data_IF_343955415091
#
_entry.id   IF_343955415091
#
_cell.length_a   1.000
_cell.length_b   1.000
_cell.length_c   1.000
_cell.angle_alpha   90.00
_cell.angle_beta   90.00
_cell.angle_gamma   90.00
#
_symmetry.space_group_name_H-M   'P 1'
#
loop_
_entity.id
_entity.type
_entity.pdbx_description
1 polymer ?
#
# COMPACT_ATOMS: atom_id res chain seq x y z
N UNK A 1 20.36 14.38 0.74
CA UNK A 1 19.28 13.96 1.97
C UNK A 1 20.52 13.17 2.95
N UNK A 2 21.72 12.85 2.14
CA UNK A 2 22.26 12.03 3.18
C UNK A 2 23.67 12.45 3.95
N UNK A 3 23.26 14.26 4.13
CA UNK A 3 24.44 15.19 4.53
C UNK A 3 23.79 14.97 5.88
N UNK A 4 22.83 14.70 6.52
CA UNK A 4 21.73 15.36 8.17
C UNK A 4 22.09 14.27 8.96
N UNK A 5 23.29 12.93 8.74
CA UNK A 5 23.94 12.16 9.55
C UNK A 5 24.95 12.41 9.95
N UNK A 6 25.92 13.19 9.07
CA UNK A 6 27.45 13.50 9.18
C UNK A 6 27.34 14.71 10.00
N UNK A 7 26.60 15.38 10.46
CA UNK A 7 26.51 16.96 11.17
C UNK A 7 27.25 16.75 12.70
N UNK A 8 27.48 15.95 13.12
CA UNK A 8 27.91 15.30 15.05
C UNK A 8 28.88 14.80 14.64
N UNK A 9 29.70 14.42 13.73
CA UNK A 9 31.66 13.86 13.83
C UNK A 9 32.36 14.85 13.40
N UNK A 10 32.37 15.67 14.14
CA UNK A 10 34.22 16.24 13.96
C UNK A 10 34.78 15.99 13.37
N UNK A 11 35.27 16.12 12.18
CA UNK A 11 36.51 14.96 11.53
C UNK A 11 37.08 16.28 11.79
N UNK A 12 38.30 16.43 12.95
CA UNK A 12 39.80 16.42 12.43
C UNK A 12 40.62 16.72 11.60
N UNK A 13 40.54 17.18 10.79
CA UNK A 13 41.58 16.57 9.64
C UNK A 13 43.25 17.30 9.89
N UNK A 14 44.01 16.27 10.34
CA UNK A 14 44.97 17.10 10.34
C UNK A 14 45.62 15.68 9.42
N UNK A 15 46.18 16.41 8.18
CA UNK A 15 47.25 15.80 7.13
C UNK A 15 48.52 14.95 7.42
N UNK A 16 48.24 13.66 7.72
CA UNK A 16 49.60 12.58 7.43
C UNK A 16 49.49 11.89 5.86
N UNK A 17 50.01 11.59 4.94
CA UNK A 17 50.00 10.61 4.06
C UNK A 17 49.53 9.74 4.33
N UNK A 18 48.49 8.91 4.24
CA UNK A 18 47.74 7.31 4.85
C UNK A 18 48.35 6.06 3.95
N UNK A 19 48.90 5.21 3.85
CA UNK A 19 49.36 4.08 2.78
C UNK A 19 48.15 3.21 2.26
N UNK A 20 47.91 3.23 1.21
CA UNK A 20 46.80 2.51 0.52
C UNK A 20 46.72 0.95 0.97
N UNK A 21 47.34 0.38 1.71
CA UNK A 21 47.38 -0.78 2.73
C UNK A 21 46.11 -0.87 3.49
N UNK A 22 46.32 -0.45 4.40
CA UNK A 22 45.45 0.24 5.47
C UNK A 22 43.75 0.43 4.77
N UNK A 23 43.73 0.91 3.91
CA UNK A 23 41.96 1.29 3.11
C UNK A 23 41.71 -0.20 2.61
N UNK A 24 42.58 -0.84 2.14
CA UNK A 24 42.37 -2.46 1.82
C UNK A 24 41.86 -3.25 3.03
N UNK A 25 42.60 -3.32 4.21
CA UNK A 25 42.86 -4.28 5.34
C UNK A 25 40.89 -3.83 5.73
N UNK A 26 40.76 -2.46 5.67
CA UNK A 26 39.49 -2.21 6.45
C UNK A 26 38.07 -2.35 5.61
N UNK A 27 38.34 -2.37 4.66
CA UNK A 27 37.30 -2.68 3.54
C UNK A 27 37.27 -3.98 3.72
N UNK A 28 37.90 -4.87 3.87
CA UNK A 28 38.02 -6.32 4.19
C UNK A 28 37.26 -6.49 5.22
N UNK A 29 37.76 -6.05 6.58
CA UNK A 29 37.22 -6.63 7.85
C UNK A 29 35.51 -6.39 7.97
N UNK A 30 35.14 -5.01 7.08
CA UNK A 30 33.78 -4.43 7.21
C UNK A 30 33.12 -5.68 6.52
N UNK A 31 33.44 -5.94 5.34
CA UNK A 31 32.46 -7.35 4.83
C UNK A 31 32.44 -8.24 5.34
N UNK A 32 33.55 -8.71 5.80
CA UNK A 32 33.73 -9.94 6.86
C UNK A 32 32.75 -9.85 7.64
N UNK A 33 32.44 -9.14 8.21
CA UNK A 33 31.42 -8.67 9.18
C UNK A 33 29.92 -8.75 8.92
N UNK A 34 30.07 -7.71 8.16
CA UNK A 34 28.67 -7.58 6.80
C UNK A 34 28.09 -8.93 6.43
N UNK A 35 28.99 -10.29 6.40
CA UNK A 35 28.92 -11.62 6.10
C UNK A 35 28.57 -12.38 7.08
N UNK A 36 29.47 -12.55 8.06
CA UNK A 36 29.18 -13.45 8.76
C UNK A 36 28.19 -12.91 9.62
N UNK A 37 28.30 -11.91 10.29
CA UNK A 37 27.58 -11.61 11.65
C UNK A 37 26.21 -10.85 10.98
N UNK A 38 25.83 -9.93 9.97
CA UNK A 38 24.65 -9.76 9.23
C UNK A 38 24.04 -10.46 8.44
N UNK A 39 24.54 -11.61 8.07
CA UNK A 39 23.82 -12.85 7.02
C UNK A 39 23.98 -12.08 5.61
N UNK A 40 24.26 -11.15 5.47
CA UNK A 40 24.53 -10.54 4.27
C UNK A 40 24.84 -11.37 3.26
N UNK A 41 24.91 -11.28 1.50
CA UNK A 41 25.38 -12.15 0.78
C UNK A 41 26.84 -10.88 0.52
N UNK A 42 27.72 -11.86 -0.11
CA UNK A 42 29.19 -11.35 -0.37
C UNK A 42 28.60 -10.03 -1.46
N UNK A 43 28.21 -9.92 -2.42
CA UNK A 43 28.01 -8.99 -2.87
C UNK A 43 27.26 -7.60 -2.07
N UNK A 44 26.04 -7.59 -1.99
CA UNK A 44 25.51 -6.59 -0.99
C UNK A 44 26.50 -6.38 0.12
N UNK A 45 27.70 -7.03 1.04
CA UNK A 45 27.95 -6.66 1.87
C UNK A 45 29.61 -5.74 1.40
N UNK A 46 29.97 -6.09 0.06
CA UNK A 46 30.62 -5.18 -0.85
C UNK A 46 30.32 -4.10 -1.10
N UNK A 47 29.10 -3.91 -1.54
CA UNK A 47 28.62 -3.27 -1.60
C UNK A 47 28.19 -1.94 -0.57
N UNK A 48 27.95 -2.58 0.48
CA UNK A 48 27.69 -1.70 1.47
C UNK A 48 28.92 -1.40 2.42
N UNK A 49 30.13 -2.04 2.18
CA UNK A 49 31.63 -1.24 2.51
C UNK A 49 31.98 -0.13 2.39
N UNK A 50 31.55 0.09 1.15
CA UNK A 50 31.74 1.20 0.59
C UNK A 50 30.83 2.82 0.67
N UNK A 51 30.01 2.46 1.99
CA UNK A 51 28.90 3.41 1.89
C UNK A 51 29.52 3.62 3.90
N UNK A 52 29.97 2.77 4.50
CA UNK A 52 29.86 2.31 5.69
C UNK A 52 31.32 1.70 6.15
N UNK A 53 31.78 2.54 7.29
CA UNK A 53 33.15 1.40 7.82
C UNK A 53 32.73 1.17 9.27
N UNK A 54 32.67 0.31 9.46
CA UNK A 54 32.29 -0.35 10.65
C UNK A 54 34.02 -0.46 11.50
N UNK A 55 34.53 0.68 12.19
CA UNK A 55 35.21 0.59 13.06
C UNK A 55 34.82 0.44 14.39
N UNK A 56 35.56 -1.11 15.07
CA UNK A 56 35.50 -1.69 16.54
C UNK A 56 34.11 -2.93 16.51
N UNK A 57 34.46 -3.96 16.21
CA UNK A 57 33.23 -4.74 15.96
C UNK A 57 32.37 -4.58 17.73
N UNK A 58 32.88 -3.93 18.56
CA UNK A 58 32.15 -3.82 19.88
C UNK A 58 30.71 -2.94 19.81
N UNK A 59 30.68 -1.85 19.50
CA UNK A 59 29.63 -1.25 19.15
C UNK A 59 28.78 -2.01 18.00
N UNK A 60 28.88 -2.49 17.30
CA UNK A 60 28.34 -3.18 16.39
C UNK A 60 27.68 -4.50 16.78
N UNK A 61 28.46 -5.03 17.70
CA UNK A 61 28.17 -6.18 18.29
C UNK A 61 27.15 -6.04 19.17
N UNK A 62 27.44 -4.55 20.08
CA UNK A 62 26.31 -4.43 21.38
C UNK A 62 25.06 -4.14 20.65
N UNK A 63 24.73 -3.45 19.44
CA UNK A 63 23.68 -3.50 18.99
C UNK A 63 22.91 -4.58 18.52
N UNK A 64 23.49 -5.78 17.64
CA UNK A 64 22.87 -7.21 16.79
C UNK A 64 22.30 -7.31 18.60
N UNK A 65 23.10 -7.74 19.93
CA UNK A 65 22.85 -8.28 21.25
C UNK A 65 21.46 -7.02 21.88
N UNK A 66 21.53 -6.11 21.65
CA UNK A 66 20.45 -5.08 22.16
C UNK A 66 18.95 -5.09 21.02
N UNK A 67 19.61 -5.51 19.91
CA UNK A 67 18.50 -5.90 19.11
C UNK A 67 17.78 -7.39 19.03
N UNK A 68 18.35 -7.77 19.12
CA UNK A 68 18.51 -9.73 20.28
C UNK A 68 17.48 -9.45 21.25
N UNK A 69 17.70 -9.15 21.92
CA UNK A 69 17.06 -9.03 22.96
C UNK A 69 15.81 -8.07 22.87
N UNK A 70 15.21 -7.85 21.95
CA UNK A 70 14.13 -6.85 22.01
C UNK A 70 13.53 -8.08 20.64
N UNK A 71 13.77 -9.31 20.65
CA UNK A 71 12.76 -10.08 19.46
C UNK A 71 13.40 -10.00 17.94
N UNK A 72 14.53 -9.62 17.73
CA UNK A 72 15.17 -9.44 16.42
C UNK A 72 15.88 -10.72 15.95
N UNK A 73 15.06 -11.64 14.91
CA UNK A 73 15.79 -12.53 14.20
C UNK A 73 16.93 -12.17 13.41
N UNK A 74 17.63 -13.07 12.76
CA UNK A 74 18.65 -12.75 12.20
C UNK A 74 18.59 -12.44 10.85
N UNK A 75 17.81 -13.00 9.98
CA UNK A 75 17.16 -12.25 8.84
C UNK A 75 16.67 -10.92 8.78
N UNK A 76 15.76 -10.50 10.28
CA UNK A 76 15.22 -8.97 10.23
C UNK A 76 16.66 -7.98 10.27
N UNK A 77 17.31 -8.58 11.17
CA UNK A 77 19.06 -7.84 11.55
C UNK A 77 19.91 -7.82 10.22
N UNK A 78 19.75 -8.71 8.99
CA UNK A 78 20.33 -8.53 7.76
C UNK A 78 19.61 -7.21 7.05
N UNK A 79 18.28 -7.69 6.77
CA UNK A 79 17.11 -6.66 6.15
C UNK A 79 17.60 -5.34 6.40
N UNK A 80 17.53 -5.01 8.12
CA UNK A 80 17.51 -3.92 8.23
C UNK A 80 19.05 -2.81 8.18
N UNK A 81 20.22 -4.31 8.26
CA UNK A 81 21.70 -3.30 7.72
C UNK A 81 21.76 -3.35 6.13
N UNK A 82 20.79 -4.29 5.40
CA UNK A 82 21.28 -4.07 4.15
C UNK A 82 20.28 -2.48 3.63
N UNK A 83 19.54 -2.63 4.23
CA UNK A 83 18.61 -1.11 3.88
C UNK A 83 18.85 0.51 4.53
N UNK A 84 19.51 -0.08 5.78
CA UNK A 84 20.24 1.82 6.72
C UNK A 84 21.40 0.89 7.59
N UNK A 85 22.54 0.68 6.32
CA UNK A 85 24.00 0.90 6.95
C UNK A 85 24.05 1.34 8.02
N UNK A 86 24.19 2.86 8.59
CA UNK A 86 24.50 3.34 9.05
C UNK A 86 23.77 3.55 10.50
N UNK A 87 22.92 2.58 10.78
CA UNK A 87 22.63 1.73 11.85
C UNK A 87 24.28 1.00 13.09
N UNK A 88 24.73 0.79 11.71
CA UNK A 88 25.64 -0.20 12.56
C UNK A 88 27.00 1.35 13.13
N UNK A 89 26.86 2.15 13.17
CA UNK A 89 27.94 2.89 13.47
C UNK A 89 26.94 4.36 14.81
N UNK A 90 25.65 3.83 14.81
CA UNK A 90 24.63 4.75 15.99
C UNK A 90 25.23 4.01 17.47
N UNK A 91 24.85 5.30 18.42
CA UNK A 91 25.22 4.43 19.56
C UNK A 91 23.86 3.51 19.92
N UNK A 92 24.24 2.00 20.54
CA UNK A 92 23.41 1.03 21.18
C UNK A 92 22.12 2.06 21.96
N UNK A 93 23.04 2.13 23.18
CA UNK A 93 22.82 2.11 24.47
C UNK A 93 22.19 3.78 24.60
N UNK A 94 22.55 4.34 24.36
CA UNK A 94 22.22 6.07 24.12
C UNK A 94 20.62 6.66 23.10
N UNK A 95 20.85 5.91 21.84
CA UNK A 95 19.98 6.42 20.72
C UNK A 95 19.08 5.30 20.86
N UNK A 96 19.12 3.84 20.72
CA UNK A 96 18.34 2.73 20.27
C UNK A 96 17.31 2.08 21.49
N UNK A 97 18.05 2.05 22.58
CA UNK A 97 17.39 1.81 23.28
C UNK A 97 16.65 2.49 24.37
N UNK A 98 16.47 3.64 24.33
CA UNK A 98 15.74 4.66 24.47
C UNK A 98 14.61 4.52 24.07
N UNK A 99 14.36 4.57 22.95
CA UNK A 99 13.47 4.62 21.41
C UNK A 99 12.69 2.98 21.68
N UNK A 100 13.19 2.25 21.90
CA UNK A 100 12.97 0.20 21.81
C UNK A 100 12.11 0.80 23.27
N UNK A 101 12.68 1.04 24.49
CA UNK A 101 11.92 1.22 26.22
C UNK A 101 10.97 2.13 25.76
N UNK A 102 10.82 3.21 25.26
CA UNK A 102 9.72 4.32 24.55
C UNK A 102 8.11 3.13 24.09
N UNK A 103 8.75 3.06 23.08
CA UNK A 103 7.94 2.20 21.75
C UNK A 103 7.28 0.81 22.86
N UNK A 104 8.03 0.45 23.85
CA UNK A 104 7.20 -0.97 24.68
C UNK A 104 6.42 0.22 25.62
N UNK A 105 6.83 1.33 26.32
CA UNK A 105 5.88 1.88 27.12
C UNK A 105 4.71 2.27 26.65
N UNK A 106 4.77 2.62 25.36
CA UNK A 106 3.67 3.10 24.71
C UNK A 106 3.00 1.80 24.57
N UNK A 107 3.41 0.64 24.48
CA UNK A 107 2.20 -0.44 24.59
C UNK A 107 2.50 -1.27 23.27
N UNK A 108 3.73 -1.39 22.94
CA UNK A 108 4.19 -1.95 21.17
C UNK A 108 4.67 -2.99 21.69
N UNK A 109 4.40 -4.47 21.42
CA UNK A 109 4.94 -5.83 21.67
C UNK A 109 6.07 -5.68 21.37
N UNK A 110 6.80 -6.65 21.67
CA UNK A 110 8.37 -6.72 21.69
C UNK A 110 8.54 -7.57 20.00
N UNK A 111 7.59 -8.31 19.54
CA UNK A 111 7.15 -8.99 18.76
C UNK A 111 6.52 -8.40 17.49
N UNK A 112 6.12 -6.92 17.69
CA UNK A 112 6.04 -5.83 16.28
C UNK A 112 7.22 -4.92 16.25
N UNK A 113 7.55 -4.63 17.65
CA UNK A 113 9.03 -3.90 17.03
C UNK A 113 9.63 -3.88 15.88
N UNK A 114 10.35 -5.09 15.75
CA UNK A 114 11.64 -5.04 14.14
C UNK A 114 10.52 -4.44 13.41
N UNK A 115 9.19 -4.98 12.94
CA UNK A 115 8.78 -4.23 11.74
C UNK A 115 7.98 -2.66 11.97
N UNK A 116 7.97 -2.16 12.87
CA UNK A 116 8.03 -0.62 13.43
C UNK A 116 9.11 -0.26 13.46
N UNK A 117 10.26 -0.85 13.78
CA UNK A 117 11.86 0.00 13.64
C UNK A 117 12.28 -0.09 12.16
N UNK A 118 11.80 -1.11 11.56
CA UNK A 118 12.11 -1.21 10.02
C UNK A 118 11.74 0.11 9.13
N UNK A 119 10.91 1.40 9.96
CA UNK A 119 10.63 2.30 9.38
C UNK A 119 11.79 3.18 9.59
N UNK A 120 12.71 4.06 8.52
CA UNK A 120 13.72 4.76 8.69
C UNK A 120 13.88 6.25 9.47
N UNK A 121 12.53 6.57 9.60
CA UNK A 121 12.10 7.53 10.34
C UNK A 121 12.29 7.48 11.63
N UNK A 122 11.72 6.38 12.53
CA UNK A 122 11.94 6.08 14.06
C UNK A 122 13.59 5.97 14.08
N UNK A 123 14.20 5.60 13.52
CA UNK A 123 15.77 5.38 13.65
C UNK A 123 16.17 6.74 13.51
N UNK A 124 16.28 7.41 12.10
CA UNK A 124 16.28 9.00 11.77
C UNK A 124 16.12 9.91 12.79
N UNK A 125 15.19 9.83 13.43
CA UNK A 125 14.81 11.35 14.43
C UNK A 125 15.08 11.09 15.81
N UNK A 126 15.48 12.24 16.40
CA UNK A 126 15.43 12.25 17.58
C UNK A 126 13.88 12.19 18.76
N UNK A 127 14.39 11.25 19.59
CA UNK A 127 13.44 10.67 20.22
C UNK A 127 12.56 11.41 21.14
N UNK A 128 13.05 12.66 21.90
CA UNK A 128 12.12 14.13 22.60
C UNK A 128 11.64 14.61 21.76
N UNK A 129 12.53 15.14 20.97
CA UNK A 129 11.95 16.01 19.88
C UNK A 129 11.10 16.16 18.88
N UNK A 130 10.82 14.61 18.67
CA UNK A 130 10.18 14.23 17.29
C UNK A 130 9.30 12.80 17.61
N UNK A 131 9.87 12.13 18.01
CA UNK A 131 9.16 10.72 18.08
C UNK A 131 8.04 10.81 19.17
N UNK A 132 8.79 11.31 20.26
CA UNK A 132 7.80 11.16 21.64
C UNK A 132 6.52 11.72 21.08
N UNK A 133 6.55 13.41 20.76
CA UNK A 133 5.39 14.13 20.42
C UNK A 133 4.54 13.89 19.14
N UNK A 134 4.72 12.81 18.62
CA UNK A 134 4.27 12.51 17.71
C UNK A 134 3.32 11.08 17.76
N UNK A 135 4.20 10.15 18.54
CA UNK A 135 3.34 9.55 19.51
C UNK A 135 2.06 9.81 20.13
N UNK A 136 2.51 10.74 20.85
CA UNK A 136 1.75 11.43 22.19
C UNK A 136 0.24 12.03 21.21
N UNK A 137 0.67 12.90 19.89
CA UNK A 137 -0.49 12.84 19.47
C UNK A 137 -1.39 12.07 18.23
N UNK A 138 -0.72 10.94 18.00
CA UNK A 138 -1.53 9.62 17.51
C UNK A 138 -2.17 8.84 18.58
N UNK A 139 -1.20 8.87 20.12
CA UNK A 139 -2.59 8.11 21.12
C UNK A 139 -3.63 8.81 21.22
N UNK A 140 -3.61 10.40 21.63
CA UNK A 140 -4.43 11.18 21.54
C UNK A 140 -5.62 11.46 20.34
N UNK A 141 -5.51 10.63 19.47
CA UNK A 141 -6.41 10.69 18.33
C UNK A 141 -6.88 9.59 17.56
N UNK A 142 -6.07 8.51 18.36
CA UNK A 142 -6.25 7.33 17.40
C UNK A 142 -7.22 6.53 19.55
N UNK A 143 -8.31 6.34 19.28
CA UNK A 143 -8.86 5.75 20.45
C UNK A 143 -8.28 4.42 21.12
N UNK A 144 -8.04 3.45 19.94
CA UNK A 144 -7.27 2.36 19.97
C UNK A 144 -6.01 1.83 20.22
N UNK A 145 -6.01 1.38 21.03
CA UNK A 145 -4.25 0.70 21.21
C UNK A 145 -3.57 -0.14 19.71
N UNK A 146 -4.11 -0.81 19.48
CA UNK A 146 -4.69 -1.93 18.55
C UNK A 146 -4.72 -0.87 16.68
N UNK A 147 -4.95 0.12 17.14
CA UNK A 147 -5.09 0.81 15.80
C UNK A 147 -3.81 1.47 15.48
N UNK A 148 -3.20 2.36 16.66
CA UNK A 148 -2.08 3.08 16.56
C UNK A 148 -1.48 2.32 16.22
N UNK A 149 -1.15 1.07 16.10
CA UNK A 149 -0.06 0.09 15.89
C UNK A 149 -0.41 0.02 14.45
N UNK A 150 -1.34 -0.47 14.19
CA UNK A 150 -1.99 -0.45 13.08
C UNK A 150 -1.73 0.37 11.85
N UNK A 151 -2.24 1.58 12.51
CA UNK A 151 -1.18 3.35 11.86
C UNK A 151 0.30 3.59 11.10
N UNK A 152 0.74 2.97 12.36
CA UNK A 152 2.92 3.49 12.62
C UNK A 152 2.82 2.24 11.91
N UNK A 153 2.43 1.30 11.55
CA UNK A 153 3.14 -0.13 10.68
C UNK A 153 2.71 0.35 9.30
N UNK A 154 1.07 1.13 9.04
CA UNK A 154 0.97 1.20 7.56
C UNK A 154 1.49 2.36 6.67
N UNK A 155 2.10 3.24 7.73
CA UNK A 155 2.33 4.48 7.17
C UNK A 155 3.82 5.03 7.79
N UNK A 156 4.90 4.71 7.59
CA UNK A 156 6.08 5.08 8.07
C UNK A 156 6.39 6.63 7.84
N UNK A 157 5.66 7.25 7.13
CA UNK A 157 5.17 9.04 6.88
C UNK A 157 5.13 9.40 7.93
N UNK A 158 4.17 9.21 9.28
CA UNK A 158 3.30 9.67 10.09
C UNK A 158 4.98 10.30 10.94
N UNK A 159 5.71 9.87 10.65
CA UNK A 159 6.79 9.89 11.61
C UNK A 159 7.78 11.19 10.81
N UNK A 160 7.41 11.24 9.42
CA UNK A 160 8.13 12.19 9.09
C UNK A 160 7.75 13.87 9.53
N UNK A 161 9.19 14.56 9.10
CA UNK A 161 9.24 16.25 10.23
C UNK A 161 8.14 16.43 8.91
N UNK A 162 7.19 17.21 9.86
CA UNK A 162 5.60 18.16 9.39
C UNK A 162 5.10 17.26 9.88
N UNK A 163 4.76 16.31 9.13
CA UNK A 163 3.44 14.52 9.55
C UNK A 163 2.56 15.74 10.74
N UNK A 164 3.12 15.70 11.77
CA UNK A 164 1.92 16.02 12.90
C UNK A 164 1.22 17.47 12.38
N UNK A 165 1.96 18.38 12.20
CA UNK A 165 2.04 19.65 12.19
C UNK A 165 0.54 19.65 10.67
N UNK A 166 1.17 18.95 9.50
CA UNK A 166 0.13 18.53 8.51
C UNK A 166 -1.39 18.18 8.98
N UNK A 167 -0.90 16.95 9.72
CA UNK A 167 -2.36 16.07 10.32
C UNK A 167 -3.42 16.90 11.19
N UNK A 168 -3.00 17.97 12.06
CA UNK A 168 -3.18 19.08 12.75
C UNK A 168 -4.26 19.72 11.50
N UNK A 169 -3.32 20.21 11.04
CA UNK A 169 -4.30 21.28 10.34
C UNK A 169 -5.55 20.92 9.14
N UNK A 170 -5.15 20.01 8.60
CA UNK A 170 -6.39 18.83 7.52
C UNK A 170 -6.82 18.57 7.98
N UNK A 171 -6.51 17.47 9.71
CA UNK A 171 -7.90 17.24 10.67
C UNK A 171 -9.10 18.34 10.78
N UNK A 172 -8.54 19.63 10.91
CA UNK A 172 -9.40 21.16 11.42
C UNK A 172 -10.32 21.54 10.33
N UNK A 173 -9.61 21.33 8.87
CA UNK A 173 -10.06 21.62 7.75
C UNK A 173 -10.99 20.55 7.40
N UNK A 174 -10.66 19.32 7.82
CA UNK A 174 -12.30 18.21 7.82
C UNK A 174 -13.51 18.39 8.58
N UNK A 175 -12.76 19.00 10.05
CA UNK A 175 -14.15 19.20 11.44
C UNK A 175 -14.63 20.83 10.41
N UNK A 176 -14.15 21.49 10.05
CA UNK A 176 -14.83 22.37 9.08
C UNK A 176 -15.87 22.34 8.43
N UNK A 177 -15.36 21.27 7.40
CA UNK A 177 -16.71 20.53 6.59
C UNK A 177 -17.24 19.88 7.12
N UNK A 178 -17.49 19.92 8.04
CA UNK A 178 -18.64 18.99 9.04
C UNK A 178 -18.09 17.06 8.59
N UNK A 179 -16.67 16.62 8.13
CA UNK A 179 -16.27 15.46 8.50
C UNK A 179 -16.55 14.93 9.83
N UNK A 180 -17.24 13.83 10.04
CA UNK A 180 -17.37 13.00 11.01
C UNK A 180 -16.01 12.59 12.12
N UNK A 181 -16.19 12.55 13.21
CA UNK A 181 -14.57 12.36 13.85
C UNK A 181 -14.41 11.03 13.50
N UNK A 182 -15.16 10.10 14.08
CA UNK A 182 -14.99 8.62 13.52
C UNK A 182 -14.35 8.67 12.06
N UNK A 183 -14.93 9.05 11.25
CA UNK A 183 -14.00 9.21 9.51
C UNK A 183 -12.84 9.84 9.91
N UNK A 184 -12.48 11.01 10.37
CA UNK A 184 -11.16 11.22 10.25
C UNK A 184 -10.10 10.34 11.36
N UNK A 185 -10.31 9.83 12.69
CA UNK A 185 -9.76 8.92 12.83
C UNK A 185 -9.61 7.52 12.12
N UNK A 186 -10.43 7.30 10.96
CA UNK A 186 -10.34 6.15 10.44
C UNK A 186 -9.40 6.59 9.05
N UNK A 187 -9.51 7.30 8.74
CA UNK A 187 -8.77 8.26 7.67
C UNK A 187 -7.16 8.52 8.25
N UNK A 188 -6.45 8.79 9.00
CA UNK A 188 -5.63 8.81 10.18
C UNK A 188 -5.00 7.38 10.33
N UNK A 189 -5.85 5.98 10.55
CA UNK A 189 -5.33 5.19 10.68
C UNK A 189 -5.18 4.36 9.51
N UNK A 190 -6.10 3.99 8.99
CA UNK A 190 -5.75 3.51 7.06
C UNK A 190 -5.21 4.21 6.04
N UNK A 191 -5.75 5.25 5.86
CA UNK A 191 -4.94 6.28 4.66
C UNK A 191 -4.14 7.51 5.37
N UNK A 192 -3.23 7.83 6.47
CA UNK A 192 -2.89 9.00 6.70
C UNK A 192 -1.91 9.32 6.01
N UNK A 193 -1.57 9.05 4.63
CA UNK A 193 -0.63 10.04 3.80
C UNK A 193 -2.13 10.69 3.01
N UNK A 194 -3.12 10.98 3.08
CA UNK A 194 -4.01 12.10 2.53
C UNK A 194 -4.10 12.89 3.61
N UNK A 195 -4.03 12.75 4.53
CA UNK A 195 -3.54 14.08 6.38
C UNK A 195 -2.18 15.08 6.01
N UNK A 196 -1.18 14.23 5.30
CA UNK A 196 -0.15 14.62 5.06
C UNK A 196 0.11 15.71 3.79
N UNK A 197 -0.77 15.88 3.32
CA UNK A 197 -1.02 16.75 2.27
C UNK A 197 -0.60 18.29 2.53
N UNK A 198 0.18 19.38 1.77
CA UNK A 198 0.14 20.32 1.66
C UNK A 198 -1.04 21.05 1.78
N UNK A 199 -0.96 21.93 3.07
CA UNK A 199 -2.48 22.47 3.30
C UNK A 199 -3.26 23.01 1.79
N UNK A 200 -2.22 23.63 0.96
CA UNK A 200 -3.36 24.53 -0.26
C UNK A 200 -3.64 23.18 -1.08
N UNK A 201 -2.81 22.10 -1.59
CA UNK A 201 -2.93 20.43 -1.99
C UNK A 201 -4.34 20.27 -1.30
N UNK A 202 -4.19 20.07 -0.28
CA UNK A 202 -5.47 19.06 0.69
C UNK A 202 -6.32 20.06 0.55
N UNK A 203 -7.03 21.86 0.81
CA UNK A 203 -8.22 22.33 0.34
C UNK A 203 -8.43 22.54 -1.04
N UNK A 204 -7.52 22.57 -1.89
CA UNK A 204 -7.49 22.22 -3.71
C UNK A 204 -8.84 20.66 -4.11
N UNK A 205 -7.72 19.22 -2.58
CA UNK A 205 -8.48 18.56 -3.05
C UNK A 205 -10.00 18.19 -2.59
N UNK A 206 -10.31 18.95 -1.19
CA UNK A 206 -11.77 18.70 -0.46
C UNK A 206 -12.69 19.42 -1.23
N UNK A 207 -11.99 20.65 -1.77
CA UNK A 207 -13.12 21.38 -2.74
C UNK A 207 -13.42 20.60 -3.77
N UNK A 208 -12.49 20.14 -4.49
CA UNK A 208 -13.19 18.76 -5.63
C UNK A 208 -13.82 18.00 -5.44
N UNK A 209 -13.72 17.50 -4.20
CA UNK A 209 -14.64 16.36 -3.75
C UNK A 209 -16.48 16.76 -3.53
N UNK A 210 -16.41 18.39 -3.04
CA UNK A 210 -17.30 18.93 -2.68
C UNK A 210 -18.04 19.04 -4.60
N UNK A 211 -17.46 19.73 -5.01
CA UNK A 211 -17.67 20.08 -6.33
C UNK A 211 -18.24 18.62 -7.22
N UNK A 212 -17.16 17.59 -6.80
CA UNK A 212 -18.24 15.83 -7.60
C UNK A 212 -18.74 16.03 -6.42
N UNK A 213 -19.67 16.24 -5.52
CA UNK A 213 -21.09 16.43 -4.62
C UNK A 213 -20.84 14.90 -4.04
N UNK A 214 -19.83 14.77 -3.57
CA UNK A 214 -19.05 13.84 -2.12
C UNK A 214 -19.84 14.49 -1.26
N UNK A 215 -20.84 14.27 -0.10
CA UNK A 215 -20.99 14.40 1.12
C UNK A 215 -19.98 14.02 2.49
N UNK A 216 -19.71 15.18 2.73
CA UNK A 216 -18.49 15.15 3.53
C UNK A 216 -18.44 14.36 4.73
N UNK A 217 -19.99 13.65 5.13
CA UNK A 217 -20.22 12.94 6.38
C UNK A 217 -20.02 10.98 6.02
N UNK A 218 -20.10 11.03 4.51
CA UNK A 218 -19.93 9.80 4.07
C UNK A 218 -18.45 9.24 4.12
N UNK A 219 -18.38 7.85 4.05
CA UNK A 219 -17.31 7.06 4.04
C UNK A 219 -16.70 7.20 2.68
N UNK A 220 -17.37 7.40 1.42
CA UNK A 220 -16.93 7.97 -0.07
C UNK A 220 -16.00 8.91 0.20
N UNK A 221 -16.56 10.08 0.76
CA UNK A 221 -15.79 11.11 0.85
C UNK A 221 -14.04 10.80 1.27
N UNK A 222 -14.11 10.58 2.81
CA UNK A 222 -12.56 10.10 3.22
C UNK A 222 -11.88 9.11 1.73
N UNK A 223 -12.66 7.91 1.44
CA UNK A 223 -11.85 7.30 0.27
C UNK A 223 -11.85 7.82 -0.74
N UNK A 224 -11.99 8.56 -1.29
CA UNK A 224 -12.13 9.82 -2.09
C UNK A 224 -11.04 10.93 -1.91
N UNK A 225 -11.05 11.47 -1.00
CA UNK A 225 -9.55 11.99 -0.64
C UNK A 225 -8.29 11.21 -0.50
N UNK A 226 -8.46 9.93 -0.13
CA UNK A 226 -7.36 8.96 -0.38
C UNK A 226 -7.32 8.50 -1.56
N UNK A 227 -7.94 8.40 -2.18
CA UNK A 227 -7.69 7.84 -3.42
C UNK A 227 -6.96 9.32 -4.62
N UNK A 228 -7.23 10.22 -4.48
CA UNK A 228 -6.72 11.93 -4.64
C UNK A 228 -5.00 11.73 -4.20
N UNK A 229 -5.39 11.67 -2.89
CA UNK A 229 -4.15 12.15 -2.26
C UNK A 229 -2.81 10.91 -2.88
N UNK A 230 -3.44 9.92 -3.42
CA UNK A 230 -2.70 9.03 -3.63
C UNK A 230 -1.79 8.93 -5.28
N UNK A 231 -2.34 9.66 -5.77
CA UNK A 231 -1.98 10.05 -7.13
C UNK A 231 -1.57 11.25 -7.59
N UNK A 232 -0.78 11.15 -8.59
CA UNK A 232 -0.16 12.29 -9.17
C UNK A 232 -1.42 13.22 -10.18
N UNK A 233 -0.75 14.34 -10.02
CA UNK A 233 -1.78 15.39 -10.92
C UNK A 233 -1.91 14.39 -12.33
N UNK A 234 -0.85 14.17 -12.95
CA UNK A 234 -0.90 13.20 -14.36
C UNK A 234 -1.29 11.78 -14.07
N UNK A 235 -0.45 11.06 -13.51
CA UNK A 235 -1.38 9.83 -13.31
C UNK A 235 -3.29 9.41 -13.43
N UNK A 236 -3.38 10.69 -12.62
CA UNK A 236 -5.20 11.16 -12.39
C UNK A 236 -5.59 11.40 -13.48
N UNK A 237 -4.67 12.36 -14.92
CA UNK A 237 -5.60 12.68 -15.96
C UNK A 237 -5.38 11.77 -16.60
N UNK A 238 -4.38 10.42 -17.02
CA UNK A 238 -4.03 9.49 -17.68
C UNK A 238 -5.22 8.55 -17.63
N UNK A 239 -5.67 8.67 -16.11
CA UNK A 239 -6.96 7.23 -15.70
C UNK A 239 -7.78 8.14 -16.44
N UNK A 240 -8.31 9.17 -16.22
CA UNK A 240 -9.31 9.72 -16.38
C UNK A 240 -9.57 9.66 -18.18
N UNK A 241 -8.66 9.68 -19.20
CA UNK A 241 -8.41 10.34 -20.33
C UNK A 241 -8.45 8.62 -20.67
N UNK A 242 -8.07 7.50 -20.44
CA UNK A 242 -8.29 6.14 -20.36
C UNK A 242 -9.77 5.97 -20.28
N UNK A 243 -10.26 6.49 -19.35
CA UNK A 243 -11.97 5.79 -19.33
C UNK A 243 -12.59 6.45 -20.36
N UNK A 244 -12.31 7.67 -20.88
CA UNK A 244 -12.84 8.90 -21.62
C UNK A 244 -13.02 7.96 -23.26
N UNK A 245 -11.30 7.35 -23.34
CA UNK A 245 -11.23 6.48 -24.77
C UNK A 245 -11.98 5.11 -24.85
N UNK A 246 -12.26 5.03 -23.93
CA UNK A 246 -13.53 3.56 -23.90
C UNK A 246 -14.78 4.04 -23.82
N UNK A 247 -14.86 5.32 -23.78
CA UNK A 247 -16.38 5.70 -24.12
C UNK A 247 -17.35 6.47 -22.89
N UNK A 248 -16.39 6.42 -22.35
CA UNK A 248 -17.28 7.27 -20.61
C UNK A 248 -17.51 8.42 -21.25
N UNK A 249 -18.38 9.25 -20.60
CA UNK A 249 -18.94 10.53 -19.96
C UNK A 249 -18.10 11.19 -18.72
N UNK A 250 -17.87 12.36 -18.90
CA UNK A 250 -17.23 13.08 -18.05
C UNK A 250 -17.80 13.00 -16.37
N UNK A 251 -19.18 12.74 -16.91
CA UNK A 251 -20.58 12.86 -15.72
C UNK A 251 -20.47 11.45 -15.02
N UNK A 252 -20.49 10.27 -16.15
CA UNK A 252 -19.83 8.78 -15.74
C UNK A 252 -18.53 8.67 -14.59
N UNK A 253 -17.72 9.15 -15.43
CA UNK A 253 -16.84 9.13 -14.54
C UNK A 253 -17.07 9.49 -13.35
N UNK A 254 -17.63 10.80 -13.18
CA UNK A 254 -18.08 11.39 -11.72
C UNK A 254 -18.77 10.23 -10.88
N UNK A 255 -19.88 10.03 -11.63
CA UNK A 255 -20.93 8.88 -10.84
C UNK A 255 -20.00 7.94 -10.33
N UNK A 256 -19.49 7.02 -11.29
CA UNK A 256 -18.53 5.61 -10.81
C UNK A 256 -17.64 6.20 -9.71
N UNK A 257 -16.94 6.93 -10.21
CA UNK A 257 -15.95 7.40 -9.12
C UNK A 257 -16.27 7.78 -7.84
N UNK A 258 -17.67 8.59 -7.73
CA UNK A 258 -18.57 8.79 -6.35
C UNK A 258 -18.66 7.81 -5.34
N UNK A 259 -19.51 6.68 -6.30
CA UNK A 259 -19.38 5.04 -5.49
C UNK A 259 -18.13 4.05 -5.61
N UNK A 260 -16.99 4.21 -6.10
CA UNK A 260 -16.17 4.03 -5.70
C UNK A 260 -14.72 4.15 -6.01
N UNK A 261 -14.39 5.33 -5.00
CA UNK A 261 -13.29 5.82 -5.22
C UNK A 261 -12.05 5.20 -5.50
N UNK A 262 -12.08 3.76 -4.71
CA UNK A 262 -11.05 2.77 -4.47
C UNK A 262 -9.98 2.69 -6.32
N UNK A 263 -10.96 2.71 -7.09
CA UNK A 263 -11.17 2.73 -8.67
C UNK A 263 -9.67 3.38 -9.03
N UNK A 264 -9.37 4.24 -8.58
CA UNK A 264 -8.52 5.42 -9.24
C UNK A 264 -7.16 5.56 -8.45
N UNK A 265 -6.79 4.38 -7.35
CA UNK A 265 -5.94 3.52 -6.39
C UNK A 265 -5.46 2.24 -7.57
N UNK A 266 -6.21 1.89 -7.97
CA UNK A 266 -5.73 0.31 -9.50
C UNK A 266 -4.78 0.96 -10.38
N UNK A 267 -3.83 0.51 -11.06
CA UNK A 267 -2.71 0.87 -11.62
C UNK A 267 -3.46 1.04 -13.08
N UNK A 268 -2.92 2.16 -13.83
CA UNK A 268 -3.66 2.60 -15.15
C UNK A 268 -3.41 1.06 -16.50
N UNK A 269 -2.22 0.56 -16.18
CA UNK A 269 -1.97 -0.72 -16.66
C UNK A 269 -3.35 -1.80 -16.53
N UNK A 270 -3.57 -1.94 -15.28
CA UNK A 270 -4.85 -3.27 -15.21
C UNK A 270 -6.14 -2.35 -15.40
N UNK A 271 -6.61 -1.14 -15.16
CA UNK A 271 -7.56 -0.12 -15.46
C UNK A 271 -8.01 -0.65 -16.95
N UNK A 272 -6.69 -0.42 -17.90
CA UNK A 272 -6.72 -0.81 -19.41
C UNK A 272 -7.04 -2.40 -19.63
N UNK A 273 -6.45 -2.95 -18.89
CA UNK A 273 -7.08 -4.39 -19.35
C UNK A 273 -7.98 -5.13 -18.87
N UNK A 274 -8.34 -4.61 -17.98
CA UNK A 274 -9.86 -4.31 -17.68
C UNK A 274 -11.07 -3.82 -18.63
N UNK A 275 -11.22 -2.72 -18.95
CA UNK A 275 -11.81 -2.08 -20.16
C UNK A 275 -11.43 -2.93 -21.16
N UNK A 276 -10.65 -3.14 -21.74
CA UNK A 276 -10.45 -4.13 -23.41
C UNK A 276 -10.74 -5.55 -22.98
N UNK A 277 -11.36 -5.73 -21.33
CA UNK A 277 -11.98 -7.31 -21.24
C UNK A 277 -13.48 -7.08 -20.99
N UNK A 278 -13.51 -5.79 -20.62
CA UNK A 278 -15.12 -5.65 -20.23
C UNK A 278 -16.10 -5.29 -21.67
N UNK A 279 -15.12 -4.28 -22.53
CA UNK A 279 -15.97 -3.14 -23.04
C UNK A 279 -15.74 -4.43 -24.26
N UNK A 280 -14.45 -4.80 -24.78
CA UNK A 280 -13.72 -5.57 -25.49
C UNK A 280 -14.21 -6.46 -26.07
N UNK A 281 -13.61 -7.94 -25.09
CA UNK A 281 -14.40 -8.93 -25.04
C UNK A 281 -15.52 -9.60 -24.73
N UNK A 282 -15.89 -9.00 -23.80
CA UNK A 282 -17.52 -9.30 -23.78
C UNK A 282 -18.80 -8.43 -24.23
N UNK A 283 -18.50 -7.45 -24.80
CA UNK A 283 -19.03 -6.37 -25.72
C UNK A 283 -20.57 -5.40 -24.36
N UNK A 284 -19.76 -5.49 -23.62
CA UNK A 284 -20.49 -4.76 -22.14
C UNK A 284 -20.65 -3.30 -22.96
N UNK A 285 -21.53 -2.35 -22.54
CA UNK A 285 -21.51 -1.17 -22.66
C UNK A 285 -20.52 -0.09 -22.11
N UNK A 286 -20.22 0.58 -22.26
CA UNK A 286 -18.98 1.39 -21.08
C UNK A 286 -20.27 1.96 -20.07
N UNK A 287 -21.26 2.60 -20.91
CA UNK A 287 -22.03 3.31 -19.73
C UNK A 287 -22.44 2.33 -18.53
N UNK A 288 -22.81 0.78 -19.30
CA UNK A 288 -22.88 -0.46 -17.95
C UNK A 288 -22.05 -0.85 -16.78
N UNK A 289 -20.70 -0.49 -18.01
CA UNK A 289 -19.39 -0.45 -16.95
C UNK A 289 -19.40 0.64 -15.79
N UNK A 290 -19.41 2.02 -16.36
CA UNK A 290 -19.69 2.94 -15.35
C UNK A 290 -20.33 2.93 -14.28
N UNK A 291 -21.60 2.09 -14.53
CA UNK A 291 -22.60 2.14 -13.47
C UNK A 291 -22.28 1.11 -12.28
N UNK A 292 -21.11 0.45 -12.68
CA UNK A 292 -20.59 -0.95 -11.92
C UNK A 292 -19.26 -0.66 -11.35
N UNK A 293 -18.72 0.51 -11.09
CA UNK A 293 -17.38 0.83 -10.70
C UNK A 293 -16.44 -0.21 -9.62
N UNK A 294 -17.09 -1.22 -9.02
CA UNK A 294 -16.55 -2.05 -8.66
C UNK A 294 -15.89 -3.43 -9.14
N UNK A 295 -16.28 -3.84 -10.26
CA UNK A 295 -15.42 -4.54 -11.54
C UNK A 295 -13.95 -4.11 -11.14
N UNK A 296 -13.73 -2.87 -11.25
CA UNK A 296 -12.54 -2.56 -11.00
C UNK A 296 -10.95 -2.98 -9.91
N UNK A 297 -12.27 -3.26 -8.65
CA UNK A 297 -11.51 -4.02 -7.75
C UNK A 297 -11.22 -5.68 -7.29
N UNK A 298 -12.03 -6.38 -8.79
CA UNK A 298 -11.95 -7.55 -8.41
C UNK A 298 -10.32 -8.03 -8.80
N UNK A 299 -10.01 -9.13 -9.27
CA UNK A 299 -9.04 -9.82 -9.77
C UNK A 299 -9.61 -10.24 -11.36
N UNK A 300 -8.67 -9.93 -12.23
CA UNK A 300 -9.38 -9.92 -14.08
C UNK A 300 -8.91 -11.46 -13.82
N UNK A 301 -7.78 -12.19 -13.70
CA UNK A 301 -7.29 -13.20 -13.60
C UNK A 301 -8.03 -14.39 -13.02
N UNK A 302 -7.86 -14.36 -11.95
CA UNK A 302 -8.21 -14.68 -10.53
C UNK A 302 -9.66 -14.98 -10.22
N UNK A 303 -10.62 -14.06 -10.78
CA UNK A 303 -12.33 -14.06 -10.55
C UNK A 303 -12.70 -14.11 -11.78
N UNK A 304 -12.65 -13.00 -12.80
CA UNK A 304 -13.57 -12.59 -13.96
C UNK A 304 -13.58 -13.30 -14.84
N UNK A 305 -11.92 -14.23 -15.13
CA UNK A 305 -12.11 -14.78 -16.22
C UNK A 305 -12.83 -16.34 -15.83
N UNK A 306 -12.04 -17.05 -14.93
CA UNK A 306 -12.85 -18.29 -14.67
C UNK A 306 -14.41 -18.19 -14.42
N UNK A 307 -14.87 -17.19 -14.19
CA UNK A 307 -16.55 -17.08 -14.33
C UNK A 307 -16.95 -17.05 -15.55
N UNK A 308 -15.95 -15.88 -16.32
CA UNK A 308 -16.62 -15.62 -17.71
C UNK A 308 -16.24 -17.25 -18.12
N UNK A 309 -15.34 -18.05 -18.37
CA UNK A 309 -15.01 -19.60 -18.68
C UNK A 309 -16.65 -20.97 -17.82
N UNK A 310 -16.79 -20.76 -16.54
CA UNK A 310 -17.76 -20.99 -16.32
C UNK A 310 -18.98 -20.77 -17.03
N UNK A 311 -20.02 -19.88 -17.28
CA UNK A 311 -20.40 -19.19 -17.99
C UNK A 311 -20.65 -19.60 -19.23
N UNK A 312 -19.57 -19.49 -19.51
CA UNK A 312 -19.57 -20.06 -21.57
C UNK A 312 -19.49 -21.44 -21.35
N UNK A 313 -19.11 -22.40 -20.48
CA UNK A 313 -19.20 -23.77 -20.21
C UNK A 313 -20.69 -24.07 -20.23
N UNK A 314 -21.44 -23.16 -19.60
CA UNK A 314 -22.87 -23.81 -19.17
C UNK A 314 -23.77 -23.46 -20.55
N UNK A 315 -23.48 -22.09 -21.11
CA UNK A 315 -24.47 -21.88 -22.13
C UNK A 315 -24.08 -22.56 -23.44
N UNK A 316 -22.53 -22.70 -23.39
CA UNK A 316 -22.35 -23.95 -24.88
C UNK A 316 -22.78 -25.50 -24.39
N UNK A 317 -23.45 -26.06 -23.40
CA UNK A 317 -24.01 -27.08 -22.95
C UNK A 317 -25.42 -26.59 -23.15
N UNK A 318 -26.39 -25.34 -23.21
CA UNK A 318 -27.49 -25.39 -23.43
C UNK A 318 -28.46 -25.59 -21.52
N UNK A 319 -27.34 -24.91 -20.42
CA UNK A 319 -27.86 -25.87 -19.10
C UNK A 319 -28.71 -24.48 -18.46
N UNK A 320 -28.00 -23.02 -18.88
CA UNK A 320 -28.18 -21.75 -18.74
C UNK A 320 -28.52 -21.26 -20.07
N UNK A 321 -29.50 -20.15 -20.13
CA UNK A 321 -29.83 -18.93 -21.21
C UNK A 321 -28.94 -18.08 -20.76
N UNK A 322 -28.57 -16.76 -21.89
CA UNK A 322 -27.74 -16.02 -22.02
C UNK A 322 -28.87 -15.07 -20.88
N UNK A 323 -30.40 -14.86 -21.19
CA UNK A 323 -31.22 -13.74 -20.94
C UNK A 323 -31.32 -13.75 -19.48
N UNK A 324 -31.23 -15.44 -19.26
CA UNK A 324 -31.34 -15.49 -17.04
C UNK A 324 -30.20 -15.45 -16.33
N UNK A 325 -28.83 -14.51 -17.54
CA UNK A 325 -27.67 -14.23 -16.79
C UNK A 325 -27.76 -12.66 -16.85
N UNK A 326 -27.39 -12.55 -15.56
CA UNK A 326 -27.00 -10.74 -14.93
C UNK A 326 -25.36 -10.95 -14.57
N UNK A 327 -24.84 -10.81 -16.10
CA UNK A 327 -23.17 -10.59 -16.31
C UNK A 327 -22.69 -10.11 -14.73
N UNK A 328 -22.96 -8.80 -14.86
CA UNK A 328 -22.14 -7.92 -14.10
C UNK A 328 -22.20 -8.13 -12.79
N UNK A 329 -23.66 -8.86 -12.08
CA UNK A 329 -23.68 -9.38 -10.69
C UNK A 329 -22.83 -10.91 -10.68
N UNK A 330 -22.88 -11.71 -11.42
CA UNK A 330 -21.98 -12.85 -11.48
C UNK A 330 -20.80 -12.32 -11.28
N UNK A 331 -20.40 -11.59 -12.37
CA UNK A 331 -18.58 -10.77 -11.87
C UNK A 331 -18.67 -10.61 -10.51
N UNK A 332 -19.20 -9.73 -10.09
CA UNK A 332 -19.32 -9.52 -8.52
C UNK A 332 -19.74 -10.11 -7.38
N UNK A 333 -20.57 -11.16 -7.80
CA UNK A 333 -20.75 -11.83 -6.83
C UNK A 333 -19.65 -12.37 -5.83
N UNK A 334 -20.14 -12.50 -4.06
CA UNK A 334 -19.10 -13.35 -3.25
C UNK A 334 -18.98 -14.77 -3.91
N UNK A 335 -17.90 -15.47 -3.50
CA UNK A 335 -17.59 -17.17 -3.88
C UNK A 335 -18.78 -18.10 -3.40
N UNK A 336 -19.27 -18.04 -2.54
CA UNK A 336 -20.15 -18.63 -2.11
C UNK A 336 -21.53 -18.62 -3.01
N UNK A 337 -22.03 -17.36 -2.79
CA UNK A 337 -23.47 -17.13 -4.17
C UNK A 337 -22.75 -17.53 -5.69
N UNK A 338 -21.60 -17.37 -6.35
CA UNK A 338 -21.51 -18.00 -7.34
C UNK A 338 -21.50 -19.58 -7.45
N UNK A 339 -20.86 -19.81 -6.34
CA UNK A 339 -21.21 -21.49 -6.68
C UNK A 339 -22.66 -22.49 -6.64
N UNK A 340 -23.14 -21.57 -5.63
CA UNK A 340 -24.48 -22.13 -5.08
C UNK A 340 -25.37 -21.99 -6.58
N UNK A 341 -25.35 -20.72 -7.43
CA UNK A 341 -26.05 -20.55 -8.62
C UNK A 341 -25.45 -20.79 -9.88
N UNK A 342 -24.30 -21.33 -10.29
CA UNK A 342 -23.76 -21.26 -11.06
C UNK A 342 -22.55 -22.82 -10.82
N UNK A 343 -22.65 -23.38 -10.06
CA UNK A 343 -21.51 -24.75 -9.81
C UNK A 343 -21.97 -25.91 -9.37
N UNK A 344 -22.60 -25.77 -8.19
CA UNK A 344 -23.40 -26.88 -7.29
C UNK A 344 -24.57 -27.70 -8.19
N UNK A 345 -25.75 -26.65 -8.89
CA UNK A 345 -26.63 -27.43 -9.27
C UNK A 345 -26.02 -28.10 -11.02
N UNK A 346 -24.80 -27.96 -11.33
CA UNK A 346 -24.14 -28.72 -12.31
C UNK A 346 -23.38 -29.56 -12.31
N UNK A 347 -22.10 -29.38 -10.98
CA UNK A 347 -21.50 -30.32 -10.72
C UNK A 347 -21.11 -31.72 -11.00
N UNK A 348 -22.27 -32.70 -11.53
CA UNK A 348 -22.04 -33.79 -12.08
C UNK A 348 -22.75 -33.83 -13.21
N UNK A 349 -22.89 -32.86 -13.99
CA UNK A 349 -23.57 -32.77 -15.21
C UNK A 349 -22.47 -32.55 -16.47
N UNK A 350 -21.65 -31.81 -15.74
CA UNK A 350 -20.35 -31.07 -16.45
C UNK A 350 -19.09 -31.38 -16.25
N UNK A 351 -17.91 -32.02 -16.55
CA UNK A 351 -16.86 -32.62 -15.90
C UNK A 351 -15.99 -31.31 -15.84
N UNK A 352 -16.03 -30.45 -16.91
CA UNK A 352 -15.30 -29.35 -17.32
C UNK A 352 -15.10 -27.87 -16.11
N UNK A 353 -16.73 -27.93 -15.56
CA UNK A 353 -16.78 -26.71 -14.78
C UNK A 353 -16.32 -26.50 -13.97
N UNK A 354 -15.51 -27.67 -12.83
CA UNK A 354 -14.98 -27.28 -11.44
C UNK A 354 -13.50 -26.62 -11.97
N UNK A 355 -13.05 -27.20 -13.22
CA UNK A 355 -11.11 -26.74 -14.44
C UNK A 355 -11.58 -25.38 -14.47
N UNK A 356 -12.88 -25.22 -15.07
CA UNK A 356 -13.07 -23.76 -15.29
C UNK A 356 -13.00 -22.50 -14.57
N UNK A 357 -13.86 -22.95 -13.37
CA UNK A 357 -13.77 -22.05 -12.51
C UNK A 357 -12.09 -22.03 -11.67
N UNK A 358 -11.55 -23.31 -11.34
CA UNK A 358 -9.60 -23.29 -11.04
C UNK A 358 -9.08 -22.41 -12.20
N UNK A 359 -9.76 -21.98 -13.60
CA UNK A 359 -9.18 -21.18 -14.20
C UNK A 359 -8.24 -21.96 -15.62
N UNK A 360 -8.41 -23.08 -15.84
CA UNK A 360 -7.85 -24.11 -16.60
C UNK A 360 -8.36 -24.49 -17.80
N UNK A 361 -9.98 -23.91 -17.27
CA UNK A 361 -10.51 -23.56 -19.07
C UNK A 361 -10.11 -22.35 -19.60
N UNK A 362 -10.12 -21.86 -21.10
CA UNK A 362 -9.90 -20.78 -21.25
C UNK A 362 -10.98 -20.44 -21.77
N UNK A 363 -11.31 -18.80 -21.71
CA UNK A 363 -12.39 -17.91 -21.98
C UNK A 363 -12.20 -17.68 -23.44
N UNK A 364 -12.56 -18.39 -24.16
CA UNK A 364 -12.78 -17.98 -25.97
C UNK A 364 -13.84 -16.63 -25.89
N UNK A 365 -14.63 -16.21 -25.32
CA UNK A 365 -16.18 -15.32 -25.52
C UNK A 365 -17.11 -16.15 -25.33
N UNK A 366 -17.95 -15.20 -25.31
CA UNK A 366 -19.74 -15.75 -25.74
C UNK A 366 -20.08 -15.81 -26.99
N UNK A 367 -20.29 -16.99 -27.34
CA UNK A 367 -20.19 -17.00 -29.20
C UNK A 367 -21.35 -15.88 -29.76
N UNK A 368 -21.31 -15.51 -30.95
CA UNK A 368 -21.56 -14.63 -31.56
C UNK A 368 -23.40 -14.70 -32.41
N UNK A 369 -24.26 -15.98 -31.73
CA UNK A 369 -25.09 -16.16 -32.41
C UNK A 369 -26.01 -15.92 -31.90
N UNK A 370 -26.11 -14.99 -31.01
CA UNK A 370 -27.47 -14.22 -30.16
C UNK A 370 -26.95 -12.82 -29.81
N UNK A 371 -26.48 -12.27 -30.63
CA UNK A 371 -26.84 -10.45 -30.43
C UNK A 371 -27.77 -9.91 -29.24
N UNK A 372 -28.48 -10.76 -28.25
CA UNK A 372 -29.05 -9.99 -27.52
C UNK A 372 -28.39 -9.51 -25.98
N UNK A 373 -28.22 -8.19 -26.21
CA UNK A 373 -27.55 -7.37 -25.24
C UNK A 373 -27.34 -8.53 -23.64
N UNK A 374 -26.57 -8.44 -22.63
CA UNK A 374 -26.93 -9.02 -21.61
C UNK A 374 -27.85 -7.85 -20.90
N UNK A 375 -28.59 -8.74 -20.30
CA UNK A 375 -30.01 -8.38 -19.32
C UNK A 375 -29.51 -7.61 -18.36
N UNK A 376 -28.67 -6.55 -18.29
CA UNK A 376 -28.43 -5.73 -17.22
C UNK A 376 -29.27 -4.58 -16.62
N UNK A 377 -30.41 -4.92 -17.00
CA UNK A 377 -31.51 -4.00 -16.78
C UNK A 377 -32.15 -4.12 -14.86
N UNK A 378 -31.79 -2.67 -14.08
CA UNK A 378 -32.15 -2.79 -12.62
C UNK A 378 -33.47 -3.88 -12.43
#
# INVERSE_FOLDING_TARGET
MFRYLLATVTLGRSSFPYSTSSASMISSSTVAYLTNSCGLTPEKATSLSKLIEVRGAENAGSMFELLRSYGFTHNQLGELVSRYPCYLLADAETNLKPKMQYMVSMGISRDDLPQVLSNKWILSRNLKKHIVPTFEFLKENIPSYGDLVVAIRRSAQLLRSKAREYMMLNMATLRAHGVPEKMIVKLMTKWSTSLMLKRDTFEEEVKRLLEYGFQPTSLNFVLGLSALATQSKMNWKKKRELFRLFGWSDEEFVSAFKVQPMMMVTSEAKLRQMMEFFVGRLGLEPSQVAKCPNLFLVSLKKRVIPRCSVLQVLLSNGLIRRSDVRIITALNSNSAHFTVKYLAPFQGVVPDLLEAYKGNVEFKGFSDELLEPWNNHR
#
